data_IF_302227076514
#
_entry.id   IF_302227076514
#
_cell.length_a   1.000
_cell.length_b   1.000
_cell.length_c   1.000
_cell.angle_alpha   90.00
_cell.angle_beta   90.00
_cell.angle_gamma   90.00
#
_symmetry.space_group_name_H-M   'P 1'
#
loop_
_entity.id
_entity.type
_entity.pdbx_description
1 polymer ?
#
# COMPACT_ATOMS: atom_id res chain seq x y z
N UNK A 1 -60.56 -83.02 -29.12
CA UNK A 1 -60.83 -84.62 -28.35
C UNK A 1 -59.59 -84.87 -27.36
N UNK A 2 -59.11 -84.00 -26.63
CA UNK A 2 -57.99 -83.87 -25.63
C UNK A 2 -58.24 -82.54 -24.79
N UNK A 3 -59.34 -82.80 -23.87
CA UNK A 3 -59.30 -81.88 -22.75
C UNK A 3 -59.82 -80.74 -22.78
N UNK A 4 -60.71 -79.76 -22.88
CA UNK A 4 -61.97 -79.67 -22.48
C UNK A 4 -62.40 -80.07 -20.70
N UNK A 5 -61.96 -81.16 -20.79
CA UNK A 5 -62.33 -82.24 -19.35
C UNK A 5 -61.04 -81.79 -18.67
N UNK A 6 -60.34 -80.72 -18.67
CA UNK A 6 -58.83 -80.20 -17.90
C UNK A 6 -59.71 -78.89 -17.42
N UNK A 7 -60.12 -78.24 -18.01
CA UNK A 7 -61.03 -77.21 -17.50
C UNK A 7 -62.31 -77.25 -16.75
N UNK A 8 -63.22 -78.04 -16.67
CA UNK A 8 -64.31 -78.94 -16.03
C UNK A 8 -63.55 -79.74 -14.87
N UNK A 9 -62.45 -80.08 -14.95
CA UNK A 9 -62.01 -80.47 -13.55
C UNK A 9 -61.69 -79.33 -12.37
N UNK A 10 -60.99 -78.43 -13.14
CA UNK A 10 -60.70 -77.50 -12.04
C UNK A 10 -62.28 -76.15 -11.95
N UNK A 11 -63.11 -76.64 -13.02
CA UNK A 11 -64.33 -75.88 -12.72
C UNK A 11 -65.55 -76.17 -11.41
N UNK A 12 -65.15 -77.56 -10.90
CA UNK A 12 -65.74 -78.46 -9.77
C UNK A 12 -65.02 -78.42 -8.48
N UNK A 13 -63.54 -77.50 -8.24
CA UNK A 13 -62.75 -77.69 -7.55
C UNK A 13 -62.75 -76.38 -6.54
N UNK A 14 -63.12 -75.35 -7.43
CA UNK A 14 -63.57 -73.88 -6.87
C UNK A 14 -64.57 -73.75 -7.40
N UNK A 15 -65.43 -73.77 -7.16
CA UNK A 15 -67.07 -73.82 -6.85
C UNK A 15 -67.31 -73.07 -5.64
N UNK A 16 -66.66 -72.44 -5.19
CA UNK A 16 -66.97 -71.20 -4.43
C UNK A 16 -66.76 -69.95 -5.25
N UNK A 17 -67.81 -69.15 -4.88
CA UNK A 17 -67.98 -67.40 -5.74
C UNK A 17 -66.44 -67.33 -5.53
N UNK A 18 -65.80 -66.69 -6.37
CA UNK A 18 -64.34 -65.99 -6.10
C UNK A 18 -64.51 -64.97 -5.11
N UNK A 19 -64.09 -64.76 -4.28
CA UNK A 19 -64.48 -63.93 -3.05
C UNK A 19 -64.33 -62.56 -3.77
N UNK A 20 -65.29 -62.07 -4.17
CA UNK A 20 -65.32 -60.63 -4.82
C UNK A 20 -64.58 -60.37 -3.20
N UNK A 21 -63.41 -59.80 -3.16
CA UNK A 21 -62.56 -59.03 -1.67
C UNK A 21 -63.62 -57.77 -1.60
N UNK A 22 -64.41 -57.50 -0.86
CA UNK A 22 -64.80 -56.43 -0.72
C UNK A 22 -64.24 -55.77 -0.59
N UNK A 23 -63.95 -54.54 -1.47
CA UNK A 23 -62.76 -53.57 -1.78
C UNK A 23 -63.22 -52.37 -0.50
N UNK A 24 -63.04 -52.96 0.60
CA UNK A 24 -63.26 -52.28 2.34
C UNK A 24 -61.74 -51.91 2.48
N UNK A 25 -61.42 -50.98 1.56
CA UNK A 25 -59.97 -50.21 2.27
C UNK A 25 -60.73 -49.94 3.74
N UNK A 26 -60.17 -50.41 4.56
CA UNK A 26 -60.49 -50.15 6.21
C UNK A 26 -59.60 -49.09 6.32
N UNK A 27 -59.79 -47.80 6.54
CA UNK A 27 -58.76 -46.03 6.78
C UNK A 27 -60.45 -46.10 8.27
N UNK A 28 -58.99 -45.90 9.36
CA UNK A 28 -60.05 -45.57 10.23
C UNK A 28 -60.86 -43.88 10.47
N UNK A 29 -60.68 -43.79 9.17
CA UNK A 29 -61.72 -42.34 9.17
C UNK A 29 -62.57 -41.98 8.16
N UNK A 30 -62.86 -43.00 7.01
CA UNK A 30 -63.85 -43.16 6.38
C UNK A 30 -64.33 -42.47 5.15
N UNK A 31 -63.15 -41.57 4.79
CA UNK A 31 -63.08 -40.39 3.99
C UNK A 31 -62.35 -40.78 2.64
N UNK A 32 -61.37 -41.92 2.87
CA UNK A 32 -60.72 -42.82 1.72
C UNK A 32 -61.59 -43.70 0.59
N UNK A 33 -62.86 -43.78 0.84
CA UNK A 33 -64.42 -44.66 0.30
C UNK A 33 -65.11 -43.63 -0.60
N UNK A 34 -65.02 -42.41 -0.51
CA UNK A 34 -66.21 -41.89 -1.84
C UNK A 34 -64.92 -41.21 -2.82
N UNK A 35 -63.88 -41.57 -3.11
CA UNK A 35 -63.19 -40.88 -3.66
C UNK A 35 -62.69 -41.98 -5.18
N UNK A 36 -62.51 -41.23 -6.38
CA UNK A 36 -62.48 -42.14 -7.70
C UNK A 36 -61.35 -42.73 -7.61
N UNK A 37 -60.97 -43.60 -8.24
CA UNK A 37 -59.39 -44.23 -8.23
C UNK A 37 -58.33 -42.95 -8.63
N UNK A 38 -58.80 -42.79 -9.63
CA UNK A 38 -58.10 -41.35 -9.77
C UNK A 38 -57.47 -40.81 -8.71
N UNK A 39 -58.36 -39.65 -7.96
CA UNK A 39 -58.25 -39.01 -6.92
C UNK A 39 -57.66 -40.19 -5.48
N UNK A 40 -57.60 -40.68 -5.66
CA UNK A 40 -56.95 -42.14 -4.85
C UNK A 40 -55.49 -42.28 -5.19
N UNK A 41 -55.10 -42.19 -6.42
CA UNK A 41 -54.17 -42.49 -7.06
C UNK A 41 -52.98 -41.16 -6.64
N UNK A 42 -54.07 -39.75 -6.80
CA UNK A 42 -53.39 -38.10 -6.68
C UNK A 42 -53.23 -38.23 -5.10
N UNK A 43 -54.21 -38.69 -4.44
CA UNK A 43 -53.78 -39.09 -2.68
C UNK A 43 -52.41 -39.61 -2.06
N UNK A 44 -52.59 -41.05 -2.64
CA UNK A 44 -51.27 -41.45 -2.32
C UNK A 44 -50.11 -40.96 -3.17
N UNK A 45 -50.26 -40.40 -4.00
CA UNK A 45 -48.79 -39.66 -4.84
C UNK A 45 -48.41 -38.62 -4.11
N UNK A 46 -49.31 -37.47 -3.25
CA UNK A 46 -49.27 -36.53 -2.68
C UNK A 46 -48.42 -37.01 -1.36
N UNK A 47 -49.01 -38.09 -0.66
CA UNK A 47 -48.65 -38.43 0.41
C UNK A 47 -47.65 -39.26 0.67
N UNK A 48 -47.38 -39.77 -0.39
CA UNK A 48 -45.59 -40.48 -0.93
C UNK A 48 -44.76 -39.51 -0.82
N UNK A 49 -45.35 -38.34 -1.48
CA UNK A 49 -44.33 -37.07 -1.94
C UNK A 49 -44.44 -36.57 -1.01
N UNK A 50 -45.29 -36.21 0.39
CA UNK A 50 -45.24 -35.17 1.53
C UNK A 50 -43.97 -36.35 2.18
N UNK A 51 -44.07 -37.97 2.69
CA UNK A 51 -43.67 -38.59 3.14
C UNK A 51 -41.90 -38.64 2.86
N UNK A 52 -41.77 -38.93 1.09
CA UNK A 52 -40.39 -38.43 0.97
C UNK A 52 -40.25 -37.72 1.31
N UNK A 53 -40.25 -36.00 0.62
CA UNK A 53 -39.84 -34.89 0.13
C UNK A 53 -39.58 -34.04 1.60
N UNK A 54 -40.30 -34.49 2.77
CA UNK A 54 -40.39 -34.31 4.09
C UNK A 54 -38.96 -34.13 4.91
N UNK A 55 -38.32 -35.22 4.76
CA UNK A 55 -36.52 -35.34 4.79
C UNK A 55 -35.70 -34.74 3.83
N UNK A 56 -36.07 -34.58 2.71
CA UNK A 56 -35.42 -33.55 1.89
C UNK A 56 -35.40 -32.21 1.35
N UNK A 57 -36.67 -32.06 1.66
CA UNK A 57 -36.79 -30.48 2.16
C UNK A 57 -36.47 -29.29 3.15
N UNK A 58 -35.97 -30.84 4.21
CA UNK A 58 -35.37 -30.09 5.73
C UNK A 58 -34.01 -30.02 5.36
N UNK A 59 -33.47 -31.09 4.89
CA UNK A 59 -32.05 -31.59 4.26
C UNK A 59 -31.64 -29.99 3.35
N UNK A 60 -32.28 -29.72 2.24
CA UNK A 60 -32.21 -28.86 1.54
C UNK A 60 -32.42 -27.32 2.17
N UNK A 61 -33.50 -27.18 3.38
CA UNK A 61 -33.28 -26.06 4.05
C UNK A 61 -31.95 -25.57 4.75
N UNK A 62 -31.53 -26.71 5.04
CA UNK A 62 -30.56 -26.30 6.15
C UNK A 62 -29.36 -26.34 4.95
N UNK A 63 -28.87 -27.21 4.26
CA UNK A 63 -27.90 -27.00 2.82
C UNK A 63 -27.87 -25.20 2.59
N UNK A 64 -29.23 -25.11 2.66
CA UNK A 64 -29.19 -23.27 2.12
C UNK A 64 -28.95 -22.34 3.56
N UNK A 65 -29.37 -22.98 4.50
CA UNK A 65 -29.26 -22.00 5.96
C UNK A 65 -27.59 -21.97 5.86
N UNK A 66 -27.00 -23.00 6.02
CA UNK A 66 -25.47 -23.10 6.28
C UNK A 66 -24.84 -22.38 4.71
N UNK A 67 -25.08 -22.19 3.57
CA UNK A 67 -24.79 -21.87 2.59
C UNK A 67 -24.80 -20.19 2.65
N UNK A 68 -25.66 -20.25 3.09
CA UNK A 68 -26.61 -18.56 3.37
C UNK A 68 -25.40 -17.85 4.99
N UNK A 69 -24.82 -18.71 5.92
CA UNK A 69 -24.21 -18.55 6.67
C UNK A 69 -22.60 -17.75 6.56
N UNK A 70 -21.87 -18.89 5.60
CA UNK A 70 -21.11 -19.28 4.75
C UNK A 70 -20.56 -17.87 3.89
N UNK A 71 -22.02 -17.64 2.88
CA UNK A 71 -22.14 -16.21 2.17
C UNK A 71 -21.88 -15.40 3.01
N UNK A 72 -22.90 -14.72 3.71
CA UNK A 72 -22.83 -13.66 4.75
C UNK A 72 -21.16 -13.33 5.86
N UNK A 73 -20.71 -14.59 6.25
CA UNK A 73 -19.20 -14.32 6.68
C UNK A 73 -18.24 -14.32 5.76
N UNK A 74 -18.11 -14.89 4.56
CA UNK A 74 -17.27 -14.58 3.68
C UNK A 74 -17.63 -13.06 3.03
N UNK A 75 -18.74 -12.39 3.04
CA UNK A 75 -19.30 -10.98 2.80
C UNK A 75 -18.34 -10.13 3.90
N UNK A 76 -18.38 -10.41 5.08
CA UNK A 76 -18.17 -9.87 5.91
C UNK A 76 -16.56 -9.99 6.03
N UNK A 77 -15.62 -11.27 6.41
CA UNK A 77 -14.31 -11.08 6.27
C UNK A 77 -13.95 -10.13 4.80
N UNK A 78 -14.62 -10.44 3.45
CA UNK A 78 -13.91 -9.54 2.69
C UNK A 78 -14.29 -8.09 2.75
N UNK A 79 -15.26 -7.49 3.53
CA UNK A 79 -15.70 -5.99 3.85
C UNK A 79 -14.56 -5.84 5.15
N UNK A 80 -14.25 -6.36 5.59
CA UNK A 80 -12.98 -6.26 6.87
C UNK A 80 -11.64 -6.07 6.20
N UNK A 81 -11.68 -7.35 5.57
CA UNK A 81 -10.27 -7.20 4.92
C UNK A 81 -10.51 -6.09 3.60
N UNK A 82 -10.92 -5.57 3.20
CA UNK A 82 -11.09 -3.89 2.02
C UNK A 82 -11.11 -2.99 3.15
N UNK A 83 -11.61 -3.09 4.40
CA UNK A 83 -11.36 -1.52 5.33
C UNK A 83 -10.32 -1.91 5.94
N UNK A 84 -9.64 -3.38 5.98
CA UNK A 84 -7.84 -2.90 6.77
C UNK A 84 -7.33 -2.51 5.70
N UNK A 85 -7.55 -3.19 4.51
CA UNK A 85 -6.47 -2.41 3.37
C UNK A 85 -6.68 -1.01 3.06
N UNK A 86 -7.70 -0.78 3.16
CA UNK A 86 -7.79 1.20 3.06
C UNK A 86 -7.64 1.50 4.27
N UNK A 87 -7.46 1.42 5.15
CA UNK A 87 -6.52 2.08 6.71
C UNK A 87 -5.15 2.16 6.32
N UNK A 88 -4.93 0.13 5.99
CA UNK A 88 -3.04 0.65 6.03
C UNK A 88 -2.41 1.11 4.98
N UNK A 89 -3.74 1.24 3.75
CA UNK A 89 -3.07 2.26 2.86
C UNK A 89 -2.64 4.00 3.21
N UNK A 90 -3.83 4.56 3.70
CA UNK A 90 -3.93 5.61 3.97
C UNK A 90 -2.80 5.93 5.36
N UNK A 91 -2.55 4.81 6.19
CA UNK A 91 -1.43 5.45 7.30
C UNK A 91 0.13 5.43 6.48
N UNK A 92 0.02 4.39 5.46
CA UNK A 92 1.12 4.64 4.73
C UNK A 92 1.62 5.78 3.59
N UNK A 93 0.58 6.31 3.19
CA UNK A 93 0.09 7.42 2.85
C UNK A 93 0.57 8.39 3.73
N UNK A 94 0.40 8.77 4.79
CA UNK A 94 0.61 9.57 5.79
C UNK A 94 1.95 9.49 6.41
N UNK A 95 2.02 8.51 6.74
CA UNK A 95 4.03 8.11 6.90
C UNK A 95 4.97 8.64 5.64
N UNK A 96 4.86 7.62 4.71
CA UNK A 96 5.40 8.29 3.54
C UNK A 96 5.30 9.74 2.88
N UNK A 97 4.23 10.59 3.62
CA UNK A 97 3.97 12.22 3.21
C UNK A 97 4.86 12.88 4.39
N UNK A 98 4.58 12.12 6.06
CA UNK A 98 5.62 12.99 6.93
C UNK A 98 7.14 12.30 6.77
N UNK A 99 7.52 11.02 6.14
CA UNK A 99 9.05 10.83 5.68
C UNK A 99 9.46 11.96 4.88
N UNK A 100 8.78 12.57 3.54
CA UNK A 100 9.14 13.41 2.66
C UNK A 100 9.68 14.27 3.58
N UNK A 101 8.79 15.19 4.05
CA UNK A 101 8.77 16.23 4.89
C UNK A 101 10.08 16.48 6.07
N UNK A 102 9.95 15.16 6.66
CA UNK A 102 11.46 14.93 7.61
C UNK A 102 12.82 14.84 6.72
N UNK A 103 12.78 14.25 5.77
CA UNK A 103 14.00 14.56 5.14
C UNK A 103 14.61 15.51 4.66
N UNK A 104 13.56 16.55 3.85
CA UNK A 104 13.51 17.74 3.33
C UNK A 104 14.27 18.65 4.69
N UNK A 105 13.69 18.58 5.57
CA UNK A 105 13.67 19.41 7.00
C UNK A 105 15.11 18.70 7.20
N UNK A 106 15.88 17.73 7.58
CA UNK A 106 16.94 17.28 8.08
C UNK A 106 17.99 17.48 7.17
N UNK A 107 17.52 17.27 6.04
CA UNK A 107 19.09 18.19 4.66
C UNK A 107 18.98 19.26 4.90
N UNK A 108 17.91 20.00 4.91
CA UNK A 108 18.13 21.72 5.45
C UNK A 108 18.77 21.83 6.99
N UNK A 109 18.48 21.15 7.89
CA UNK A 109 18.85 21.16 9.20
C UNK A 109 20.55 20.40 9.27
N UNK A 110 20.96 19.62 8.21
CA UNK A 110 22.14 19.11 8.38
C UNK A 110 22.99 20.28 7.46
N UNK A 111 22.19 20.86 6.05
CA UNK A 111 23.11 21.89 5.93
C UNK A 111 23.60 23.55 6.72
N UNK A 112 22.20 23.99 7.15
CA UNK A 112 22.44 24.56 8.28
C UNK A 112 23.68 24.96 9.38
N UNK A 113 23.62 23.73 10.04
CA UNK A 113 24.38 23.39 10.63
C UNK A 113 25.62 22.94 10.33
N UNK A 114 26.53 22.57 9.26
CA UNK A 114 27.51 22.61 8.58
C UNK A 114 27.95 24.03 8.35
N UNK A 115 26.91 24.91 7.76
CA UNK A 115 27.66 26.15 7.07
C UNK A 115 27.52 27.23 8.83
N UNK A 116 26.61 27.03 9.70
CA UNK A 116 27.35 27.34 11.49
C UNK A 116 28.58 26.94 12.26
N UNK A 117 28.93 25.37 11.73
CA UNK A 117 29.89 24.99 12.12
C UNK A 117 31.24 25.45 11.23
N UNK A 118 30.89 25.73 10.09
CA UNK A 118 32.09 26.48 8.98
C UNK A 118 32.21 27.81 9.45
N UNK A 119 31.25 28.70 9.89
CA UNK A 119 31.41 29.96 10.32
C UNK A 119 32.00 30.22 11.77
N UNK A 120 31.98 28.96 12.50
CA UNK A 120 32.24 29.34 13.97
C UNK A 120 34.04 28.83 13.66
N UNK A 121 34.29 27.58 12.46
CA UNK A 121 35.50 27.22 12.38
C UNK A 121 36.32 28.59 11.97
N UNK A 122 35.92 29.87 11.10
CA UNK A 122 36.41 30.69 10.26
C UNK A 122 36.41 31.09 11.20
N UNK A 123 35.90 31.34 12.24
CA UNK A 123 35.96 32.57 13.42
C UNK A 123 37.14 32.34 14.72
N UNK A 124 37.06 30.66 14.99
CA UNK A 124 38.50 30.20 16.05
C UNK A 124 39.60 30.07 14.86
N UNK A 125 39.78 30.13 13.50
CA UNK A 125 40.94 29.76 12.93
C UNK A 125 42.57 30.63 12.97
N UNK A 126 43.16 30.47 13.19
CA UNK A 126 44.81 30.95 13.95
C UNK A 126 45.15 30.60 12.44
N UNK A 127 45.17 30.83 11.19
CA UNK A 127 45.75 30.72 10.45
C UNK A 127 46.65 29.44 10.31
N UNK A 128 46.33 28.38 10.88
CA UNK A 128 47.16 26.70 10.76
C UNK A 128 45.94 26.37 9.35
N UNK A 129 47.08 25.73 8.63
CA UNK A 129 46.62 25.22 7.21
C UNK A 129 45.46 23.60 7.69
N UNK A 130 46.04 22.92 8.40
CA UNK A 130 45.31 21.95 8.62
C UNK A 130 44.03 21.98 9.04
N UNK A 131 44.01 23.21 10.00
CA UNK A 131 42.10 23.49 10.55
C UNK A 131 41.63 24.56 9.66
N UNK A 132 41.99 24.63 8.68
CA UNK A 132 41.05 25.68 7.83
C UNK A 132 39.60 24.85 7.32
N UNK A 133 38.96 25.84 7.58
CA UNK A 133 37.45 25.06 7.60
C UNK A 133 37.01 24.93 6.00
N UNK A 134 36.81 24.37 5.43
CA UNK A 134 36.69 23.88 3.60
C UNK A 134 35.01 24.35 3.83
N UNK A 135 34.95 24.94 2.35
CA UNK A 135 32.97 25.02 2.03
C UNK A 135 32.51 23.67 1.71
N UNK A 136 33.34 22.73 1.94
CA UNK A 136 32.38 20.87 1.49
C UNK A 136 31.86 20.07 2.50
N UNK A 137 30.93 19.40 1.88
CA UNK A 137 30.44 18.30 2.76
C UNK A 137 32.01 16.92 2.54
N UNK A 138 32.73 17.53 3.54
CA UNK A 138 33.59 16.09 4.18
C UNK A 138 34.98 16.78 4.04
N UNK A 139 35.85 15.80 4.66
CA UNK A 139 37.20 15.80 4.73
C UNK A 139 37.97 16.07 3.52
N UNK A 140 38.62 17.08 3.52
CA UNK A 140 39.82 17.66 2.21
C UNK A 140 40.44 16.39 1.71
N UNK A 141 40.45 15.41 2.23
CA UNK A 141 41.15 14.05 1.58
C UNK A 141 40.59 13.85 0.54
N UNK A 142 39.07 13.99 0.21
CA UNK A 142 38.62 13.39 -0.92
C UNK A 142 38.79 14.06 -2.28
N UNK A 143 39.24 15.07 -1.98
CA UNK A 143 39.75 16.44 -3.25
C UNK A 143 38.77 17.32 -3.50
N UNK A 144 38.59 18.58 -4.02
CA UNK A 144 37.55 19.57 -4.15
C UNK A 144 37.07 19.45 -5.31
N UNK A 145 35.75 19.35 -4.78
CA UNK A 145 34.65 19.07 -6.13
C UNK A 145 34.35 20.36 -6.42
N UNK A 146 33.83 20.80 -7.25
CA UNK A 146 33.01 21.83 -7.63
C UNK A 146 31.60 21.61 -7.30
N UNK A 147 31.02 20.69 -7.57
CA UNK A 147 29.93 20.30 -7.34
C UNK A 147 29.33 20.48 -5.74
N UNK A 148 30.26 19.89 -4.82
CA UNK A 148 30.56 20.43 -3.22
C UNK A 148 30.04 21.28 -3.00
N UNK A 149 31.24 21.75 -3.31
CA UNK A 149 31.91 23.52 -2.66
C UNK A 149 30.27 24.16 -3.09
N UNK A 150 29.86 23.93 -4.59
CA UNK A 150 28.59 25.00 -4.70
C UNK A 150 27.57 24.38 -4.39
N UNK A 151 27.06 23.55 -3.96
CA UNK A 151 25.96 22.69 -3.09
C UNK A 151 25.92 23.26 -1.83
N UNK A 152 27.39 23.29 -1.03
CA UNK A 152 27.19 23.76 0.10
C UNK A 152 26.87 25.13 0.37
N UNK A 153 27.34 26.29 -0.64
CA UNK A 153 26.64 27.56 -0.70
C UNK A 153 25.30 27.64 -0.84
N UNK A 154 24.29 27.19 -2.41
CA UNK A 154 23.38 27.25 -2.23
C UNK A 154 22.34 26.40 -1.46
N UNK A 155 22.84 25.41 -0.62
CA UNK A 155 21.81 24.48 0.29
C UNK A 155 22.01 25.50 1.77
N UNK A 156 23.36 25.58 1.90
CA UNK A 156 23.91 26.30 3.44
C UNK A 156 23.25 27.74 3.80
N UNK A 157 23.30 28.30 2.33
CA UNK A 157 22.94 29.51 2.50
C UNK A 157 20.99 29.67 2.35
N UNK A 158 20.46 28.59 2.49
CA UNK A 158 18.61 28.57 1.73
C UNK A 158 18.61 29.55 0.46
N UNK A 159 19.24 29.59 -0.21
CA UNK A 159 18.64 30.71 -1.52
C UNK A 159 17.02 31.13 -1.79
N UNK A 160 16.39 30.22 -1.54
CA UNK A 160 14.92 30.09 -1.40
C UNK A 160 14.17 31.18 0.06
N UNK A 161 14.75 30.87 1.33
CA UNK A 161 14.77 31.57 2.00
C UNK A 161 15.09 32.83 2.24
N UNK A 162 16.27 33.25 2.03
CA UNK A 162 16.95 34.33 2.12
C UNK A 162 16.83 35.47 1.09
N UNK A 163 16.60 34.92 -0.28
CA UNK A 163 15.95 35.55 -1.51
C UNK A 163 17.28 35.97 -2.20
N UNK A 164 17.40 36.50 -3.69
CA UNK A 164 18.17 36.52 -4.33
C UNK A 164 19.38 37.31 -4.14
N UNK A 165 18.94 38.62 -3.85
CA UNK A 165 19.61 40.16 -3.32
C UNK A 165 20.53 39.46 -1.83
N UNK A 166 20.25 39.45 -0.50
CA UNK A 166 20.80 39.00 0.44
C UNK A 166 21.65 37.58 0.53
N UNK A 167 21.37 37.00 -0.38
CA UNK A 167 22.06 35.57 -1.11
C UNK A 167 23.53 36.01 -1.75
N UNK A 168 23.23 37.20 -2.72
CA UNK A 168 24.39 37.73 -3.81
C UNK A 168 25.34 38.86 -2.68
N UNK A 169 24.81 39.19 -1.33
CA UNK A 169 25.86 39.82 -0.50
C UNK A 169 26.49 38.90 0.12
N UNK A 170 25.91 38.25 0.61
CA UNK A 170 26.78 36.90 1.42
C UNK A 170 27.91 36.20 0.53
N UNK A 171 27.74 36.14 -0.74
CA UNK A 171 28.73 35.69 -1.37
C UNK A 171 30.11 36.48 -1.81
N UNK A 172 29.34 37.71 -1.98
CA UNK A 172 30.39 38.97 -1.81
C UNK A 172 31.09 38.75 -0.88
N UNK A 173 30.81 38.72 0.41
CA UNK A 173 31.74 38.59 1.54
C UNK A 173 32.64 37.46 1.43
N UNK A 174 31.77 36.20 1.52
CA UNK A 174 32.78 34.69 1.62
C UNK A 174 33.29 35.33 -0.33
N UNK A 175 33.32 35.92 -1.16
CA UNK A 175 34.34 36.05 -2.03
C UNK A 175 35.73 36.36 -1.74
N UNK A 176 35.21 38.10 -0.83
CA UNK A 176 36.36 38.58 -0.26
C UNK A 176 37.07 37.70 0.71
N UNK A 177 36.68 37.46 0.97
CA UNK A 177 37.21 36.07 2.44
C UNK A 177 37.99 35.02 1.89
N UNK A 178 37.82 34.40 0.74
CA UNK A 178 38.77 33.28 -0.03
C UNK A 178 39.65 33.85 -1.34
N UNK A 179 39.59 35.28 -1.14
CA UNK A 179 40.26 36.02 -2.14
C UNK A 179 41.73 35.24 -1.75
N UNK A 180 42.97 34.36 -3.24
CA UNK A 180 43.86 33.92 -2.71
C UNK A 180 45.04 34.84 -1.95
N UNK A 181 44.94 36.20 -2.07
CA UNK A 181 45.84 37.34 -1.37
C UNK A 181 45.66 37.62 -0.25
N UNK A 182 44.09 37.39 0.11
CA UNK A 182 43.54 37.43 1.53
C UNK A 182 43.84 35.92 2.33
N UNK A 183 43.50 35.21 1.97
CA UNK A 183 43.55 33.48 2.61
C UNK A 183 45.05 33.59 2.57
N UNK A 184 46.27 34.25 1.89
CA UNK A 184 47.64 33.72 1.94
C UNK A 184 48.46 34.53 2.74
N UNK A 185 47.61 36.16 2.95
CA UNK A 185 47.75 37.10 4.08
C UNK A 185 47.80 36.27 5.32
N UNK A 186 46.44 35.87 5.68
CA UNK A 186 46.13 34.97 6.57
C UNK A 186 46.60 33.58 7.77
N UNK A 187 47.30 33.07 6.26
CA UNK A 187 48.27 32.50 6.43
C UNK A 187 49.96 32.46 6.64
N UNK A 188 50.21 33.54 6.87
CA UNK A 188 51.52 34.31 6.78
C UNK A 188 52.75 33.77 5.77
N UNK A 189 51.83 33.64 4.90
CA UNK A 189 53.13 33.87 3.64
C UNK A 189 53.61 32.53 3.37
N UNK A 190 53.87 31.65 3.59
CA UNK A 190 54.09 30.01 3.48
C UNK A 190 52.98 28.89 3.45
N UNK A 191 52.70 29.20 1.98
CA UNK A 191 51.68 28.21 2.02
C UNK A 191 51.71 27.00 0.50
N UNK A 192 51.78 26.10 0.53
CA UNK A 192 51.85 24.81 -0.24
C UNK A 192 51.34 25.31 -1.62
N UNK A 193 51.74 24.99 -2.88
CA UNK A 193 50.93 25.40 -3.77
C UNK A 193 50.13 24.66 -4.17
N UNK A 194 49.78 23.59 -3.64
CA UNK A 194 48.67 22.50 -4.05
C UNK A 194 47.57 23.39 -2.81
N UNK A 195 47.74 23.81 -1.95
CA UNK A 195 46.91 23.94 -0.91
C UNK A 195 45.97 25.75 -1.57
N UNK A 196 47.31 26.57 -2.66
CA UNK A 196 46.81 27.56 -3.54
C UNK A 196 45.84 27.53 -4.30
N UNK A 197 46.48 26.06 -5.35
CA UNK A 197 45.63 25.93 -6.06
C UNK A 197 43.82 25.52 -5.90
N UNK A 198 44.10 24.65 -4.29
CA UNK A 198 42.54 24.48 -3.95
C UNK A 198 41.90 25.54 -3.38
N UNK A 199 42.40 26.43 -2.67
CA UNK A 199 41.71 27.91 -2.53
C UNK A 199 41.36 29.01 -3.57
N UNK A 200 42.41 28.69 -4.95
CA UNK A 200 42.10 29.47 -5.95
C UNK A 200 40.87 28.72 -6.44
N UNK A 201 40.94 27.64 -6.61
CA UNK A 201 39.37 26.46 -7.17
C UNK A 201 38.40 27.12 -6.42
N UNK A 202 38.12 26.64 -5.07
CA UNK A 202 37.14 27.80 -4.50
C UNK A 202 36.71 29.15 -4.50
N UNK A 203 37.39 29.68 -4.85
CA UNK A 203 37.41 31.22 -5.40
C UNK A 203 36.39 31.44 -6.64
N UNK A 204 37.39 30.62 -7.71
CA UNK A 204 36.46 30.61 -8.89
C UNK A 204 34.96 30.42 -8.87
N UNK A 205 34.92 28.82 -8.21
CA UNK A 205 33.55 28.19 -8.01
C UNK A 205 32.47 29.49 -7.44
N UNK A 206 32.68 30.08 -6.60
CA UNK A 206 32.53 31.48 -5.97
C UNK A 206 32.03 32.31 -6.74
N UNK A 207 32.91 32.69 -7.36
CA UNK A 207 32.75 33.89 -8.61
C UNK A 207 31.96 33.18 -9.19
N UNK A 208 31.91 32.34 -9.87
CA UNK A 208 30.83 31.64 -11.03
C UNK A 208 29.55 31.88 -10.46
N UNK A 209 29.32 31.04 -9.09
CA UNK A 209 27.73 30.90 -8.65
C UNK A 209 27.42 32.48 -8.11
N UNK A 210 28.49 33.57 -7.85
CA UNK A 210 28.26 34.32 -7.81
C UNK A 210 27.69 35.67 -9.33
N UNK A 211 28.17 35.53 -10.28
CA UNK A 211 28.04 35.82 -11.63
C UNK A 211 26.64 35.32 -12.13
N UNK A 212 26.27 33.46 -11.99
CA UNK A 212 25.21 33.15 -12.32
C UNK A 212 23.92 33.96 -11.35
N UNK A 213 24.54 34.46 -10.34
CA UNK A 213 23.41 34.76 -9.46
C UNK A 213 22.58 35.84 -9.91
N UNK A 214 23.90 36.93 -9.71
CA UNK A 214 23.61 38.67 -10.73
C UNK A 214 22.93 38.52 -11.87
N UNK A 215 23.48 37.34 -12.90
CA UNK A 215 22.57 37.96 -13.87
C UNK A 215 20.91 37.19 -14.02
N UNK A 216 20.46 35.66 -13.04
CA UNK A 216 19.58 35.46 -12.95
C UNK A 216 18.72 36.94 -12.38
N UNK A 217 19.01 37.87 -11.45
CA UNK A 217 18.61 39.27 -10.64
C UNK A 217 18.23 40.05 -11.74
N UNK A 218 19.16 40.47 -12.90
CA UNK A 218 19.19 41.25 -14.50
C UNK A 218 17.88 40.37 -15.36
N UNK A 219 17.77 39.29 -15.20
CA UNK A 219 16.68 38.92 -16.06
C UNK A 219 15.37 38.14 -15.47
N UNK A 220 14.85 38.59 -14.73
CA UNK A 220 13.88 38.10 -13.93
C UNK A 220 13.46 39.63 -12.81
#
# INVERSE_FOLDING_TARGET
MADDEAAQYWEGVYGQPIHVYSNEKMGPQGELERMTDDEYAAYVRQKMYEKTHAGWLEEKARREEIQKEKEREARESRRQQKESARHSRKVQEEVERNLRRDEEQRHRRHWSRLWTDYVDGWARWNGDVTKLPWPMEGPKGRGISEADVRAFFVLGLDLEAVGTQAFSARLKEERVRWHPDKVQQRLGGRVDSNVMKDVTAVFQIIDCIWGETRDKQNRG
#
